data_IF_253354901852
#
_entry.id   IF_253354901852
#
_cell.length_a   1.000
_cell.length_b   1.000
_cell.length_c   1.000
_cell.angle_alpha   90.00
_cell.angle_beta   90.00
_cell.angle_gamma   90.00
#
_symmetry.space_group_name_H-M   'P 1'
#
loop_
_entity.id
_entity.type
_entity.pdbx_description
1 polymer ?
#
# COMPACT_ATOMS: atom_id res chain seq x y z
N UNK A 1 -39.83 -69.05 34.33
CA UNK A 1 -39.97 -67.87 35.97
C UNK A 1 -39.49 -66.94 35.87
N UNK A 2 -40.36 -65.02 35.63
CA UNK A 2 -40.93 -64.59 37.09
C UNK A 2 -39.91 -63.89 37.59
N UNK A 3 -40.17 -62.40 37.56
CA UNK A 3 -40.75 -61.61 37.76
C UNK A 3 -40.09 -60.22 38.25
N UNK A 4 -40.54 -59.23 37.43
CA UNK A 4 -40.71 -57.61 37.92
C UNK A 4 -39.80 -57.23 39.35
N UNK A 5 -39.61 -55.73 39.30
CA UNK A 5 -39.93 -54.77 40.31
C UNK A 5 -38.15 -54.30 41.42
N UNK A 6 -38.33 -53.32 41.93
CA UNK A 6 -38.84 -51.66 41.12
C UNK A 6 -38.20 -50.91 42.80
N UNK A 7 -37.78 -49.82 42.65
CA UNK A 7 -37.33 -48.80 43.72
C UNK A 7 -35.97 -48.03 43.24
N UNK A 8 -35.43 -46.69 42.96
CA UNK A 8 -36.71 -45.32 42.90
C UNK A 8 -35.50 -44.57 43.25
N UNK A 9 -35.52 -43.62 43.18
CA UNK A 9 -34.84 -41.88 43.74
C UNK A 9 -34.74 -40.93 42.83
N UNK A 10 -35.37 -39.88 43.00
CA UNK A 10 -35.68 -38.37 41.93
C UNK A 10 -34.76 -37.40 42.01
N UNK A 11 -34.58 -36.94 40.96
CA UNK A 11 -33.90 -35.64 40.60
C UNK A 11 -34.51 -34.65 40.15
N UNK A 12 -35.17 -33.49 40.65
CA UNK A 12 -35.56 -32.24 39.80
C UNK A 12 -35.59 -31.70 38.62
N UNK A 13 -35.92 -31.52 37.74
CA UNK A 13 -35.62 -31.00 36.52
C UNK A 13 -36.59 -29.59 36.62
N UNK A 14 -35.84 -28.48 36.93
CA UNK A 14 -36.52 -27.23 36.35
C UNK A 14 -36.75 -27.50 34.86
N UNK A 15 -38.26 -27.10 35.08
CA UNK A 15 -38.66 -26.54 33.21
C UNK A 15 -38.38 -24.57 32.92
N UNK A 16 -37.51 -24.35 32.12
CA UNK A 16 -38.11 -22.70 31.52
C UNK A 16 -37.84 -23.12 29.94
N UNK A 17 -39.88 -23.00 29.50
CA UNK A 17 -40.33 -22.96 28.55
C UNK A 17 -39.79 -21.61 28.08
N UNK A 18 -39.12 -21.32 26.93
CA UNK A 18 -39.57 -20.11 26.04
C UNK A 18 -40.27 -20.33 24.33
N UNK A 19 -40.94 -19.71 23.98
CA UNK A 19 -41.98 -20.48 22.83
C UNK A 19 -40.88 -19.94 21.58
N UNK A 20 -41.48 -20.17 20.67
CA UNK A 20 -41.57 -20.39 19.46
C UNK A 20 -41.86 -18.96 18.82
N UNK A 21 -41.30 -18.37 18.13
CA UNK A 21 -41.73 -16.91 17.13
C UNK A 21 -41.05 -17.31 16.23
N UNK A 22 -41.58 -16.97 15.11
CA UNK A 22 -41.05 -17.32 13.66
C UNK A 22 -41.26 -15.42 13.38
N UNK A 23 -40.80 -14.74 13.52
CA UNK A 23 -40.30 -13.60 12.25
C UNK A 23 -39.29 -13.45 11.23
N UNK A 24 -39.55 -13.22 9.92
CA UNK A 24 -38.22 -13.43 8.87
C UNK A 24 -38.65 -11.69 9.27
N UNK A 25 -37.12 -10.75 9.38
CA UNK A 25 -36.85 -9.52 9.14
C UNK A 25 -35.71 -9.63 8.08
N UNK A 26 -36.07 -9.36 6.87
CA UNK A 26 -35.35 -8.97 5.65
C UNK A 26 -35.09 -7.85 6.11
N UNK A 27 -33.99 -7.09 6.93
CA UNK A 27 -33.26 -6.42 7.72
C UNK A 27 -31.99 -6.05 6.71
N UNK A 28 -32.32 -4.49 5.83
CA UNK A 28 -31.12 -4.22 4.82
C UNK A 28 -30.00 -4.08 5.63
N UNK A 29 -28.72 -4.48 5.07
CA UNK A 29 -27.67 -4.19 5.79
C UNK A 29 -27.19 -2.76 6.00
N UNK A 30 -26.80 -3.04 7.56
CA UNK A 30 -26.53 -1.65 7.56
C UNK A 30 -25.90 -0.52 7.05
N UNK A 31 -26.66 0.94 7.41
CA UNK A 31 -25.78 1.85 6.32
C UNK A 31 -24.63 1.88 6.71
N UNK A 32 -23.47 2.36 5.64
CA UNK A 32 -22.03 2.70 5.82
C UNK A 32 -22.17 3.74 6.43
N UNK A 33 -21.59 3.41 7.57
CA UNK A 33 -21.00 4.53 8.99
C UNK A 33 -20.90 5.88 7.84
N UNK A 34 -21.01 7.13 8.60
CA UNK A 34 -20.86 8.31 7.72
C UNK A 34 -19.12 8.18 7.23
N UNK A 35 -18.42 8.57 6.59
CA UNK A 35 -17.32 8.74 6.47
C UNK A 35 -17.11 10.32 7.27
N UNK A 36 -16.21 10.05 8.28
CA UNK A 36 -16.10 11.13 8.56
C UNK A 36 -15.67 12.59 7.91
N UNK A 37 -16.23 13.83 8.17
CA UNK A 37 -15.79 14.75 7.22
C UNK A 37 -14.65 14.81 6.86
N UNK A 38 -14.60 14.97 5.79
CA UNK A 38 -12.51 15.00 5.62
C UNK A 38 -12.53 16.05 4.94
N UNK A 39 -11.74 16.81 6.03
CA UNK A 39 -12.19 18.18 6.49
C UNK A 39 -11.83 18.72 5.28
N UNK A 40 -13.29 19.41 4.62
CA UNK A 40 -12.59 20.27 3.06
C UNK A 40 -11.58 21.02 2.93
N UNK A 41 -10.51 20.52 2.12
CA UNK A 41 -9.88 20.77 1.32
C UNK A 41 -10.38 22.28 0.73
N UNK A 42 -10.30 23.46 0.68
CA UNK A 42 -10.82 24.20 0.07
C UNK A 42 -10.09 24.16 -1.62
N UNK A 43 -11.12 24.57 -2.61
CA UNK A 43 -10.04 23.81 -4.06
C UNK A 43 -9.61 25.08 -4.15
N UNK A 44 -8.41 24.86 -4.61
CA UNK A 44 -6.88 25.81 -5.37
C UNK A 44 -7.52 26.36 -5.89
N UNK A 45 -6.72 28.11 -6.19
CA UNK A 45 -7.53 28.60 -6.89
C UNK A 45 -6.25 28.74 -7.89
N UNK A 46 -6.98 29.59 -9.25
CA UNK A 46 -6.25 29.76 -10.54
C UNK A 46 -4.83 29.88 -10.32
N UNK A 47 -4.01 29.55 -11.37
CA UNK A 47 -2.51 29.75 -11.01
C UNK A 47 -1.66 29.19 -9.71
N UNK A 48 -2.63 28.64 -8.74
CA UNK A 48 -1.79 27.71 -8.04
C UNK A 48 -1.80 26.47 -8.01
N UNK A 49 -1.57 25.34 -6.99
CA UNK A 49 -1.45 24.25 -7.09
C UNK A 49 -2.76 23.46 -6.33
N UNK A 50 -3.13 22.10 -6.41
CA UNK A 50 -3.66 21.33 -5.56
C UNK A 50 -3.42 20.31 -5.01
N UNK A 51 -2.62 19.44 -4.07
CA UNK A 51 -2.07 18.24 -3.82
C UNK A 51 -3.11 17.46 -2.80
N UNK A 52 -2.86 16.44 -3.86
CA UNK A 52 -3.49 15.51 -3.12
C UNK A 52 -2.62 13.85 -3.44
N UNK A 53 -3.39 12.89 -2.56
CA UNK A 53 -2.39 11.96 -2.44
C UNK A 53 -3.25 10.67 -2.84
N UNK A 54 -3.02 9.39 -3.32
CA UNK A 54 -3.61 8.31 -4.42
C UNK A 54 -2.52 6.88 -4.13
N UNK A 55 -3.34 5.81 -3.78
CA UNK A 55 -2.80 5.19 -3.90
C UNK A 55 -2.63 4.43 -5.49
N UNK A 56 -3.44 5.02 -6.15
CA UNK A 56 -3.06 4.37 -7.67
C UNK A 56 -4.28 3.69 -7.96
N UNK A 57 -5.16 2.97 -9.00
CA UNK A 57 -5.65 2.19 -9.19
C UNK A 57 -5.98 1.13 -8.44
N UNK A 58 -4.42 0.87 -8.37
CA UNK A 58 -3.86 -1.13 -7.19
C UNK A 58 -4.12 -0.45 -6.17
N UNK A 59 -4.36 0.45 -5.53
CA UNK A 59 -4.60 0.50 -4.11
C UNK A 59 -5.90 0.80 -3.60
N UNK A 60 -6.60 0.69 -4.56
CA UNK A 60 -8.35 0.99 -4.43
C UNK A 60 -8.78 -0.67 -5.21
N UNK A 61 -8.39 -1.38 -6.21
CA UNK A 61 -8.78 -2.49 -6.54
C UNK A 61 -7.92 -3.64 -6.66
N UNK A 62 -6.76 -3.40 -6.10
CA UNK A 62 -5.88 -4.07 -5.91
C UNK A 62 -5.27 -5.21 -7.00
N UNK A 63 -4.69 -6.44 -7.15
CA UNK A 63 -4.39 -7.30 -8.17
C UNK A 63 -4.98 -8.48 -8.37
N UNK A 64 -5.68 -8.12 -9.44
CA UNK A 64 -6.33 -10.20 -9.64
C UNK A 64 -5.26 -10.73 -10.18
N UNK A 65 -5.77 -12.00 -9.98
CA UNK A 65 -5.28 -13.25 -10.86
C UNK A 65 -5.65 -13.94 -11.80
N UNK A 66 -5.35 -13.96 -12.77
CA UNK A 66 -6.14 -14.13 -14.11
C UNK A 66 -7.15 -13.83 -14.55
N UNK A 67 -7.30 -12.41 -14.72
CA UNK A 67 -7.80 -11.79 -15.46
C UNK A 67 -7.09 -11.57 -17.08
N UNK A 68 -7.58 -10.88 -17.93
CA UNK A 68 -7.12 -11.53 -19.05
C UNK A 68 -5.63 -10.92 -19.51
N UNK A 69 -5.22 -11.50 -20.00
CA UNK A 69 -3.31 -11.85 -20.41
C UNK A 69 -3.37 -10.27 -21.01
N UNK A 70 -2.67 -9.70 -19.81
CA UNK A 70 -2.59 -8.17 -19.42
C UNK A 70 -2.38 -7.52 -20.37
N UNK A 71 -3.02 -7.18 -21.02
CA UNK A 71 -3.36 -5.71 -22.05
C UNK A 71 -2.03 -4.43 -21.64
N UNK A 72 -1.38 -3.86 -22.52
CA UNK A 72 -0.46 -3.12 -22.70
C UNK A 72 -0.80 -1.87 -21.54
N UNK A 73 -0.84 -2.12 -20.32
CA UNK A 73 -0.81 -0.81 -19.05
C UNK A 73 -1.31 -1.52 -18.51
N UNK A 74 -1.88 -3.02 -18.31
CA UNK A 74 -2.89 -3.92 -16.98
C UNK A 74 -1.90 -4.07 -16.33
N UNK A 75 -1.86 -4.35 -14.74
CA UNK A 75 -1.22 -4.43 -13.46
C UNK A 75 -0.65 -5.64 -13.59
N UNK A 76 0.49 -5.79 -13.07
CA UNK A 76 0.96 -7.03 -13.16
C UNK A 76 0.64 -8.13 -11.99
N UNK A 77 -0.11 -9.11 -12.57
CA UNK A 77 -0.28 -10.12 -11.46
C UNK A 77 0.91 -10.86 -10.94
N UNK A 78 0.52 -11.35 -9.57
CA UNK A 78 1.07 -11.89 -8.55
C UNK A 78 1.83 -13.60 -9.45
N UNK A 79 2.74 -13.58 -9.62
CA UNK A 79 3.05 -14.90 -10.81
C UNK A 79 2.93 -16.27 -10.08
N UNK A 80 3.28 -16.00 -8.66
CA UNK A 80 2.63 -17.28 -7.72
C UNK A 80 0.88 -17.61 -7.74
N UNK A 81 0.29 -17.06 -7.97
CA UNK A 81 -1.20 -17.70 -8.30
C UNK A 81 -1.69 -16.70 -7.11
N UNK A 82 -1.76 -15.71 -6.78
CA UNK A 82 -2.27 -14.71 -5.77
C UNK A 82 -3.44 -13.94 -6.38
N UNK A 83 -4.54 -13.52 -5.68
CA UNK A 83 -5.24 -12.27 -5.67
C UNK A 83 -5.19 -11.27 -4.62
N UNK A 84 -4.41 -10.14 -4.31
CA UNK A 84 -4.47 -9.61 -3.52
C UNK A 84 -4.99 -8.41 -3.36
N UNK A 85 -5.84 -8.10 -2.02
CA UNK A 85 -7.19 -6.75 -2.37
C UNK A 85 -6.65 -5.80 -0.71
N UNK A 86 -6.52 -4.29 -0.89
CA UNK A 86 -6.01 -3.80 0.42
C UNK A 86 -7.38 -3.77 1.03
N UNK A 87 -7.19 -3.63 1.84
CA UNK A 87 -8.67 -2.96 2.96
C UNK A 87 -8.06 -1.47 3.32
N UNK A 88 -6.71 -1.70 4.07
CA UNK A 88 -6.07 0.07 4.13
C UNK A 88 -5.12 0.34 3.90
N UNK A 89 -4.58 1.41 3.57
CA UNK A 89 -3.19 1.58 2.96
C UNK A 89 -3.23 3.12 3.66
N UNK A 90 -2.46 2.77 4.64
CA UNK A 90 -2.24 4.43 5.51
C UNK A 90 -0.85 4.76 5.38
N UNK A 91 -0.88 5.98 5.34
CA UNK A 91 0.58 6.99 5.10
C UNK A 91 0.22 8.03 5.83
N UNK A 92 1.32 8.32 6.09
CA UNK A 92 1.63 10.01 6.98
C UNK A 92 2.69 11.28 5.69
N UNK A 93 2.11 11.64 4.90
CA UNK A 93 3.06 12.97 4.17
C UNK A 93 2.70 14.00 5.07
N UNK A 94 4.24 14.94 5.15
CA UNK A 94 4.27 15.91 5.59
C UNK A 94 5.55 16.36 4.87
N UNK A 95 5.43 17.82 5.27
CA UNK A 95 6.50 18.99 4.49
C UNK A 95 6.86 19.26 3.42
N UNK A 96 5.54 19.30 2.26
CA UNK A 96 5.11 19.25 0.61
C UNK A 96 5.87 20.62 0.73
N UNK A 97 7.03 21.07 -0.28
CA UNK A 97 8.27 21.78 -0.64
C UNK A 97 7.08 22.30 -2.40
N UNK A 98 7.77 23.27 -2.62
CA UNK A 98 7.87 23.73 -3.68
C UNK A 98 9.62 24.79 -4.02
N UNK A 99 10.24 24.01 -4.75
CA UNK A 99 11.80 25.11 -4.65
C UNK A 99 11.77 25.61 -6.07
N UNK A 100 12.70 27.09 -6.32
CA UNK A 100 12.68 27.05 -7.21
C UNK A 100 13.82 26.19 -8.04
N UNK A 101 14.17 26.40 -9.43
CA UNK A 101 15.21 26.02 -10.20
C UNK A 101 15.34 24.53 -10.29
N UNK A 102 14.41 23.42 -10.65
CA UNK A 102 14.46 21.99 -9.94
C UNK A 102 15.62 21.61 -11.19
N UNK A 103 16.32 21.99 -12.00
CA UNK A 103 17.25 21.51 -13.03
C UNK A 103 18.60 22.28 -12.13
N UNK A 104 19.31 23.18 -11.25
CA UNK A 104 20.15 23.69 -11.46
C UNK A 104 21.16 22.73 -11.04
N UNK A 105 21.21 21.51 -10.62
CA UNK A 105 22.15 20.26 -11.61
C UNK A 105 21.25 19.66 -12.04
N UNK A 106 21.13 19.51 -13.45
CA UNK A 106 21.00 18.29 -14.19
C UNK A 106 21.40 17.01 -13.70
N UNK A 107 22.35 16.87 -12.98
CA UNK A 107 23.26 15.48 -12.93
C UNK A 107 23.09 15.10 -11.18
N UNK A 108 22.53 15.62 -10.23
CA UNK A 108 22.26 15.84 -9.37
C UNK A 108 20.48 16.28 -9.10
N UNK A 109 19.39 15.52 -8.92
CA UNK A 109 17.95 16.21 -8.32
C UNK A 109 17.81 16.45 -6.77
N UNK A 110 18.88 16.44 -6.06
CA UNK A 110 19.08 16.46 -5.02
C UNK A 110 19.24 17.93 -4.50
N UNK A 111 19.87 18.81 -5.31
CA UNK A 111 21.13 20.27 -5.81
C UNK A 111 19.76 21.50 -6.54
N UNK A 112 18.86 21.73 -5.81
CA UNK A 112 17.73 22.65 -5.95
C UNK A 112 17.83 24.25 -5.77
N UNK A 113 17.12 25.27 -6.30
CA UNK A 113 16.82 26.58 -5.77
C UNK A 113 16.43 26.52 -4.13
N UNK A 114 16.05 27.96 -4.05
CA UNK A 114 15.65 28.32 -2.79
C UNK A 114 14.04 27.46 -2.61
N UNK A 115 13.74 27.20 -1.61
CA UNK A 115 11.95 27.53 -1.04
C UNK A 115 11.15 28.25 -1.50
N UNK A 116 10.16 28.66 -2.23
CA UNK A 116 9.24 29.16 -2.97
C UNK A 116 8.15 29.44 -2.10
N UNK A 117 7.85 28.08 -2.12
CA UNK A 117 6.44 27.34 -0.74
C UNK A 117 6.80 26.59 -0.05
N UNK A 118 5.96 26.14 0.88
CA UNK A 118 5.79 25.08 1.19
C UNK A 118 4.22 24.57 2.15
N UNK A 119 3.99 23.62 2.69
CA UNK A 119 2.77 23.19 3.37
C UNK A 119 3.67 22.14 4.33
N UNK A 120 3.37 22.51 5.61
CA UNK A 120 3.59 21.64 6.42
C UNK A 120 2.16 21.08 7.19
N UNK A 121 2.38 19.29 6.96
CA UNK A 121 1.29 18.78 7.73
C UNK A 121 1.65 18.56 9.07
N UNK A 122 1.42 17.31 9.75
CA UNK A 122 1.35 16.15 8.90
C UNK A 122 -0.14 15.63 8.56
N UNK A 123 -0.11 15.67 6.92
CA UNK A 123 -1.49 14.60 6.92
C UNK A 123 -1.92 13.17 7.12
N UNK A 124 -2.20 12.25 7.81
CA UNK A 124 -2.71 10.80 8.01
C UNK A 124 -3.44 10.69 6.75
N UNK A 125 -3.27 9.87 5.64
CA UNK A 125 -4.36 9.12 4.51
C UNK A 125 -4.45 8.17 4.39
N UNK A 126 -5.85 7.34 4.08
CA UNK A 126 -6.44 6.37 4.11
C UNK A 126 -6.32 6.14 2.63
N UNK A 127 -5.53 5.41 1.72
CA UNK A 127 -5.44 5.53 0.49
C UNK A 127 -6.11 4.83 0.02
N UNK A 128 -6.93 3.75 0.08
CA UNK A 128 -7.98 2.86 -0.09
C UNK A 128 -9.30 2.96 -0.36
N UNK A 129 -10.04 4.22 0.65
CA UNK A 129 -10.73 4.94 0.41
C UNK A 129 -11.18 5.72 -0.37
N UNK A 130 -10.15 6.17 -1.56
CA UNK A 130 -10.52 7.36 -2.88
C UNK A 130 -10.56 8.63 -2.32
N UNK A 131 -10.92 9.40 -3.32
CA UNK A 131 -11.50 10.79 -3.03
C UNK A 131 -12.32 11.46 -4.05
N UNK A 132 -12.47 12.33 -3.82
CA UNK A 132 -13.42 13.25 -4.87
C UNK A 132 -12.55 13.69 -5.99
N UNK A 133 -11.71 13.67 -6.17
CA UNK A 133 -10.52 14.53 -7.44
C UNK A 133 -10.20 13.10 -8.24
N UNK A 134 -10.31 13.47 -9.64
CA UNK A 134 -9.85 12.35 -10.52
C UNK A 134 -8.33 12.05 -10.64
N UNK A 135 -8.19 10.70 -10.21
CA UNK A 135 -6.44 10.38 -10.37
C UNK A 135 -6.25 10.75 -11.35
N UNK A 136 -4.71 10.32 -11.72
CA UNK A 136 -3.35 11.05 -12.56
C UNK A 136 -3.18 9.52 -13.47
N UNK A 137 -3.59 8.27 -12.93
CA UNK A 137 -3.11 7.15 -14.25
C UNK A 137 -4.22 7.00 -15.27
N UNK A 138 -4.92 7.77 -15.60
CA UNK A 138 -6.26 7.56 -16.34
C UNK A 138 -7.13 6.55 -16.26
N UNK A 139 -6.82 5.91 -15.34
CA UNK A 139 -8.27 5.15 -15.04
C UNK A 139 -9.38 5.91 -14.74
N UNK A 140 -10.82 5.76 -15.07
CA UNK A 140 -11.85 6.39 -14.86
C UNK A 140 -11.96 6.43 -13.48
N UNK A 141 -11.78 5.32 -12.89
CA UNK A 141 -12.09 4.72 -11.43
C UNK A 141 -11.10 5.26 -10.53
N UNK A 142 -9.69 5.86 -10.72
CA UNK A 142 -8.97 6.18 -9.71
C UNK A 142 -9.40 7.69 -9.08
N UNK A 143 -9.31 7.50 -7.82
CA UNK A 143 -9.42 8.67 -6.96
C UNK A 143 -8.30 9.16 -5.51
N UNK A 144 -8.26 10.66 -5.77
CA UNK A 144 -7.22 10.98 -5.33
C UNK A 144 -7.79 11.52 -3.97
N UNK A 145 -7.24 11.81 -3.16
CA UNK A 145 -7.96 12.86 -1.76
C UNK A 145 -7.30 14.05 -2.33
N UNK A 146 -7.55 14.67 -2.35
CA UNK A 146 -6.74 16.31 -1.49
C UNK A 146 -6.84 16.31 0.27
N UNK A 147 -5.23 16.85 -0.07
CA UNK A 147 -4.71 17.51 1.05
C UNK A 147 -4.32 18.47 1.31
N UNK A 148 -3.81 19.55 0.67
CA UNK A 148 -3.15 20.57 0.95
C UNK A 148 -3.78 21.75 -0.67
N UNK A 149 -3.66 23.06 -0.74
CA UNK A 149 -3.56 23.79 -1.42
C UNK A 149 -2.09 24.79 -1.62
N UNK A 150 -1.75 25.51 -2.46
CA UNK A 150 -0.59 26.20 -2.49
C UNK A 150 -1.09 27.62 -3.56
N UNK A 151 -1.69 28.68 -2.98
CA UNK A 151 -1.84 29.87 -4.26
C UNK A 151 -1.13 30.53 -4.51
N UNK A 152 -0.08 30.98 -3.75
CA UNK A 152 0.98 31.88 -3.92
C UNK A 152 2.16 31.46 -3.38
N UNK A 153 3.17 31.89 -3.93
CA UNK A 153 4.23 32.28 -3.39
C UNK A 153 4.93 32.26 -1.69
N UNK A 154 5.48 32.02 -0.73
CA UNK A 154 5.93 32.61 0.48
C UNK A 154 6.24 33.91 0.45
N UNK A 155 6.12 34.63 -0.70
CA UNK A 155 6.52 35.87 -1.38
C UNK A 155 5.14 36.84 -1.55
N UNK A 156 4.61 36.33 -0.92
CA UNK A 156 2.98 36.52 -1.87
C UNK A 156 2.52 36.69 -3.41
N UNK A 157 4.30 36.49 -3.83
CA UNK A 157 4.41 36.36 -5.39
C UNK A 157 3.39 35.40 -6.20
N UNK A 158 2.69 35.64 -7.29
CA UNK A 158 2.26 34.21 -8.23
C UNK A 158 2.98 33.34 -8.34
N UNK A 159 2.79 32.50 -8.65
CA UNK A 159 3.59 31.63 -9.68
C UNK A 159 4.08 31.60 -11.43
N UNK A 160 4.61 31.56 -11.48
CA UNK A 160 5.25 32.05 -12.85
C UNK A 160 4.61 30.68 -14.06
N UNK A 161 3.71 31.11 -14.90
CA UNK A 161 3.21 29.51 -15.69
C UNK A 161 4.21 29.05 -16.58
N UNK A 162 5.00 29.76 -17.03
CA UNK A 162 6.47 29.87 -17.68
C UNK A 162 7.82 28.80 -17.01
N UNK A 163 7.63 28.92 -15.88
CA UNK A 163 8.40 28.39 -14.59
C UNK A 163 8.29 26.67 -13.91
N UNK A 164 9.23 26.29 -13.78
CA UNK A 164 8.88 24.58 -13.00
C UNK A 164 9.52 24.72 -11.74
N UNK A 165 8.96 24.47 -10.60
CA UNK A 165 9.21 24.37 -9.48
C UNK A 165 9.62 22.95 -8.74
N UNK A 166 10.74 22.92 -8.30
CA UNK A 166 10.89 21.46 -8.27
C UNK A 166 9.74 20.82 -6.78
N UNK A 167 8.81 19.48 -6.85
CA UNK A 167 8.04 19.29 -6.29
C UNK A 167 8.82 18.40 -5.14
N UNK A 168 8.45 18.21 -4.13
CA UNK A 168 9.29 17.54 -2.79
C UNK A 168 8.38 17.42 -1.93
N UNK A 169 8.45 16.14 -0.66
CA UNK A 169 7.31 15.69 0.09
C UNK A 169 8.11 14.67 0.96
N UNK A 170 7.39 15.21 2.38
CA UNK A 170 8.10 13.74 3.30
C UNK A 170 7.11 12.80 3.82
N UNK A 171 7.35 11.25 3.78
CA UNK A 171 6.71 10.44 4.54
C UNK A 171 7.60 10.08 5.91
N UNK A 172 6.78 10.59 6.92
CA UNK A 172 6.95 10.70 8.05
C UNK A 172 6.38 9.50 9.49
N UNK A 173 6.95 9.28 10.01
CA UNK A 173 6.21 8.11 11.24
C UNK A 173 4.71 8.84 11.56
N UNK A 174 3.58 8.00 11.87
CA UNK A 174 2.38 8.24 12.62
C UNK A 174 2.86 9.13 13.74
N UNK A 175 2.04 10.37 14.06
CA UNK A 175 1.85 11.25 14.99
C UNK A 175 0.56 11.80 15.34
N UNK A 176 0.25 11.94 16.68
CA UNK A 176 -0.80 12.77 17.11
C UNK A 176 -0.96 13.89 16.48
N UNK A 177 -0.10 14.97 15.91
CA UNK A 177 -0.47 16.34 15.38
C UNK A 177 -0.62 15.77 14.00
N UNK A 178 -0.96 14.87 13.35
CA UNK A 178 -1.47 14.57 12.23
C UNK A 178 -3.07 15.06 11.78
N UNK A 179 -3.55 15.77 10.56
CA UNK A 179 -4.69 15.47 10.25
C UNK A 179 -5.08 14.38 9.48
N UNK A 180 -6.13 13.94 10.43
CA UNK A 180 -6.53 12.39 9.74
C UNK A 180 -7.40 13.49 8.38
N UNK A 181 -6.91 12.46 7.40
CA UNK A 181 -7.85 12.97 6.05
C UNK A 181 -8.25 11.29 5.25
N UNK A 182 -9.87 11.29 4.96
CA UNK A 182 -10.19 10.23 4.69
C UNK A 182 -10.08 8.84 5.32
N UNK A 183 -10.50 9.11 6.34
CA UNK A 183 -10.93 7.82 7.40
C UNK A 183 -11.69 7.56 7.47
N UNK A 184 -12.08 6.39 7.40
CA UNK A 184 -13.25 6.07 8.91
C UNK A 184 -12.60 5.10 9.91
N UNK A 185 -13.57 4.28 10.61
CA UNK A 185 -13.66 4.18 11.95
C UNK A 185 -12.08 3.30 12.35
N UNK A 186 -12.00 2.27 11.22
CA UNK A 186 -11.31 1.34 11.09
C UNK A 186 -9.46 2.01 11.04
N UNK A 187 -9.56 2.93 9.88
CA UNK A 187 -8.50 3.10 9.50
C UNK A 187 -7.85 4.37 10.46
N UNK A 188 -9.07 5.27 11.48
CA UNK A 188 -8.43 5.68 12.29
C UNK A 188 -7.90 4.52 14.14
N UNK A 189 -8.59 3.47 14.10
CA UNK A 189 -7.83 2.29 14.81
C UNK A 189 -6.60 2.32 14.48
N UNK A 190 -6.40 1.75 13.40
CA UNK A 190 -4.80 1.18 12.61
C UNK A 190 -3.79 2.51 12.79
N UNK A 191 -4.42 3.79 12.40
CA UNK A 191 -3.53 5.03 12.92
C UNK A 191 -2.90 4.99 14.21
N UNK A 192 -3.96 4.67 15.04
CA UNK A 192 -3.55 4.53 16.89
C UNK A 192 -2.27 3.86 16.84
N UNK A 193 -2.47 2.58 16.28
CA UNK A 193 -1.15 1.73 16.28
C UNK A 193 -0.45 1.78 15.12
N UNK A 194 -0.22 2.35 14.46
CA UNK A 194 0.68 3.22 13.36
C UNK A 194 1.68 4.05 14.50
N UNK A 195 1.05 5.50 15.35
CA UNK A 195 1.85 5.89 16.21
C UNK A 195 2.39 5.23 17.28
N UNK A 196 1.43 4.04 17.92
CA UNK A 196 2.00 3.09 18.91
C UNK A 196 3.44 2.91 18.51
N UNK A 197 3.64 2.28 17.10
CA UNK A 197 5.10 1.41 16.68
C UNK A 197 5.67 2.28 16.06
N UNK A 198 5.01 3.43 16.18
CA UNK A 198 6.14 4.57 15.13
C UNK A 198 6.23 4.29 13.78
N UNK A 199 4.97 3.48 13.06
CA UNK A 199 5.15 3.01 11.67
C UNK A 199 4.61 4.92 10.46
N UNK A 200 5.59 4.76 9.97
CA UNK A 200 5.46 5.77 8.26
C UNK A 200 4.07 5.31 7.94
N UNK A 201 4.13 3.83 7.18
CA UNK A 201 3.14 3.74 6.17
C UNK A 201 2.77 1.91 7.32
N UNK A 202 1.57 1.76 6.96
CA UNK A 202 0.82 0.51 7.06
C UNK A 202 -0.04 -0.15 5.76
N UNK A 203 0.13 -1.44 5.71
CA UNK A 203 -0.95 -1.99 4.44
C UNK A 203 -1.83 -2.99 5.14
N UNK A 204 -3.11 -3.11 5.13
CA UNK A 204 -3.53 -4.06 5.75
C UNK A 204 -4.44 -4.53 4.55
N UNK A 205 -4.40 -6.28 4.29
CA UNK A 205 -5.62 -6.58 3.97
C UNK A 205 -5.41 -8.09 3.36
N UNK A 206 -5.68 -8.53 2.49
CA UNK A 206 -6.41 -9.80 2.29
C UNK A 206 -5.56 -10.56 0.62
N UNK A 207 -5.06 -11.32 0.61
CA UNK A 207 -4.43 -12.53 0.19
C UNK A 207 -5.29 -13.61 -0.28
N UNK A 208 -5.59 -13.86 -1.93
CA UNK A 208 -6.73 -15.20 -1.48
C UNK A 208 -5.96 -16.03 -2.73
N UNK A 209 -5.50 -17.35 -2.83
CA UNK A 209 -4.69 -18.12 -3.44
C UNK A 209 -6.04 -18.42 -4.96
N UNK A 210 -5.87 -18.42 -6.05
CA UNK A 210 -6.56 -18.43 -7.27
C UNK A 210 -5.65 -19.26 -8.09
N UNK A 211 -4.75 -19.50 -8.16
CA UNK A 211 -4.11 -20.64 -8.83
C UNK A 211 -4.42 -22.19 -8.66
N UNK A 212 -4.03 -23.13 -9.58
CA UNK A 212 -4.55 -24.30 -9.67
C UNK A 212 -4.07 -24.95 -8.29
N UNK A 213 -4.47 -25.89 -7.77
CA UNK A 213 -4.39 -26.87 -7.02
C UNK A 213 -3.24 -27.47 -6.60
N UNK A 214 -2.61 -26.90 -5.34
CA UNK A 214 -0.86 -27.44 -5.41
C UNK A 214 -0.18 -28.82 -5.36
N UNK A 215 0.44 -29.09 -6.02
CA UNK A 215 0.91 -31.01 -6.28
C UNK A 215 1.00 -31.69 -4.64
N UNK A 216 0.77 -32.63 -4.47
CA UNK A 216 0.33 -33.11 -3.33
C UNK A 216 1.85 -33.75 -2.96
N UNK A 217 1.87 -33.34 -1.68
CA UNK A 217 3.37 -33.10 -0.91
C UNK A 217 4.24 -32.00 -0.92
N UNK A 218 3.91 -30.81 -1.56
CA UNK A 218 4.51 -30.11 -1.98
C UNK A 218 4.30 -29.09 -0.89
N UNK A 219 5.35 -27.62 -0.51
CA UNK A 219 5.31 -26.91 0.41
C UNK A 219 4.07 -25.87 0.23
N UNK A 220 3.47 -26.12 -0.86
CA UNK A 220 2.19 -24.80 -1.09
C UNK A 220 1.04 -25.44 -0.95
N UNK A 221 1.11 -27.05 -0.98
CA UNK A 221 -0.29 -28.18 -0.33
C UNK A 221 -0.93 -27.40 1.59
N UNK A 222 0.29 -26.74 1.92
CA UNK A 222 0.30 -26.38 3.52
C UNK A 222 -0.07 -25.04 3.49
N UNK A 223 -0.05 -24.39 2.41
CA UNK A 223 -0.67 -23.07 2.66
C UNK A 223 -1.82 -22.94 2.36
N UNK A 224 -2.30 -21.66 3.71
CA UNK A 224 -3.49 -21.57 3.99
C UNK A 224 -4.11 -20.62 2.63
N UNK A 225 -5.74 -20.75 1.90
CA UNK A 225 -5.86 -20.60 0.44
C UNK A 225 -6.32 -18.90 0.76
N UNK A 226 -6.29 -18.32 2.16
CA UNK A 226 -6.25 -17.16 2.53
C UNK A 226 -5.32 -17.08 3.23
N UNK A 227 -4.61 -15.54 3.20
CA UNK A 227 -3.74 -14.77 4.03
C UNK A 227 -4.42 -13.32 4.41
N UNK A 228 -4.38 -13.00 5.53
CA UNK A 228 -4.71 -11.57 6.24
C UNK A 228 -3.48 -11.17 6.51
N UNK A 229 -3.15 -9.87 5.74
CA UNK A 229 -1.50 -9.05 6.38
C UNK A 229 -1.97 -8.04 6.98
N UNK A 230 -0.89 -7.21 7.89
CA UNK A 230 -0.93 -6.12 8.21
C UNK A 230 0.37 -5.89 8.30
N UNK A 231 1.17 -5.03 7.55
CA UNK A 231 2.48 -4.54 7.06
C UNK A 231 2.52 -3.03 7.78
N UNK A 232 2.87 -2.91 8.87
CA UNK A 232 3.54 -1.60 9.19
C UNK A 232 5.20 -1.53 9.43
N UNK A 233 5.42 -0.25 8.29
CA UNK A 233 7.24 0.51 8.17
C UNK A 233 7.54 1.54 8.96
N UNK A 234 8.55 0.92 9.71
CA UNK A 234 9.11 1.90 10.10
C UNK A 234 10.40 2.56 9.31
N UNK A 235 9.48 3.59 8.19
CA UNK A 235 10.20 3.68 6.88
C UNK A 235 9.82 5.24 6.62
N UNK A 236 10.02 6.34 7.46
CA UNK A 236 10.43 7.67 6.81
C UNK A 236 10.95 8.32 5.93
N UNK A 237 10.98 8.53 4.83
CA UNK A 237 11.62 9.08 3.92
C UNK A 237 11.84 10.21 2.83
N UNK A 238 12.54 11.07 2.03
CA UNK A 238 12.12 12.28 1.44
C UNK A 238 11.88 11.82 -0.18
N UNK A 239 11.01 12.35 -0.23
CA UNK A 239 11.02 12.57 -2.08
C UNK A 239 11.30 13.86 -2.41
N UNK A 240 12.30 13.58 -3.14
CA UNK A 240 12.81 14.76 -3.49
C UNK A 240 12.87 15.12 -5.14
N UNK A 241 12.40 16.63 -5.40
CA UNK A 241 12.19 16.79 -6.82
C UNK A 241 11.80 15.84 -8.23
N UNK A 242 10.65 15.53 -8.01
CA UNK A 242 10.07 14.61 -8.31
C UNK A 242 9.79 14.91 -10.21
N UNK A 243 10.56 13.45 -11.07
CA UNK A 243 9.86 14.27 -12.32
C UNK A 243 8.22 13.96 -12.80
N UNK A 244 7.69 14.52 -13.38
CA UNK A 244 6.17 14.70 -13.95
C UNK A 244 6.12 14.51 -15.15
N UNK A 245 5.11 13.71 -15.19
CA UNK A 245 4.50 13.14 -16.39
C UNK A 245 3.25 13.70 -16.95
N UNK A 246 2.70 15.16 -16.42
CA UNK A 246 2.16 15.89 -17.24
C UNK A 246 2.58 16.76 -17.69
N UNK A 247 4.03 17.02 -17.92
CA UNK A 247 5.06 17.62 -18.70
C UNK A 247 5.54 17.06 -20.47
N UNK A 248 5.65 17.85 -21.09
CA UNK A 248 6.47 17.08 -22.32
C UNK A 248 7.58 16.25 -22.05
N UNK A 249 7.60 15.13 -22.26
CA UNK A 249 8.77 13.81 -22.29
C UNK A 249 10.14 14.34 -23.01
N UNK A 250 10.88 14.58 -22.41
CA UNK A 250 12.50 14.99 -23.38
C UNK A 250 12.96 14.01 -24.30
N UNK A 251 13.90 14.46 -25.30
CA UNK A 251 14.02 13.81 -26.05
C UNK A 251 15.08 12.71 -25.89
N UNK A 252 15.39 12.73 -24.56
CA UNK A 252 15.85 11.35 -23.57
C UNK A 252 14.99 10.29 -23.38
N UNK A 253 13.73 10.41 -23.03
CA UNK A 253 12.43 9.75 -22.80
C UNK A 253 12.47 9.89 -21.17
N UNK A 254 13.08 10.78 -20.61
CA UNK A 254 12.55 11.30 -19.23
C UNK A 254 11.81 12.46 -19.22
N UNK A 255 10.73 12.37 -18.12
CA UNK A 255 10.03 13.66 -18.12
C UNK A 255 10.65 14.42 -17.26
N UNK A 256 10.51 16.07 -18.14
CA UNK A 256 11.17 17.21 -16.98
C UNK A 256 10.67 16.98 -15.33
N UNK A 257 11.41 17.29 -14.19
CA UNK A 257 11.38 17.53 -12.99
C UNK A 257 10.58 18.67 -12.53
N UNK A 258 10.13 18.96 -11.49
CA UNK A 258 9.43 19.40 -10.74
C UNK A 258 7.41 19.80 -11.54
N UNK A 259 6.98 20.30 -10.65
CA UNK A 259 5.33 21.47 -11.20
C UNK A 259 5.79 22.38 -12.15
N UNK A 260 4.49 22.84 -12.56
CA UNK A 260 4.67 24.10 -13.52
C UNK A 260 2.71 24.40 -13.18
N UNK A 261 2.69 26.03 -12.89
CA UNK A 261 0.93 26.05 -12.32
C UNK A 261 0.34 27.00 -14.11
N UNK A 262 -0.68 26.48 -14.33
CA UNK A 262 -1.74 26.87 -15.62
C UNK A 262 -2.34 28.40 -14.69
N UNK A 263 -1.97 28.96 -15.91
CA UNK A 263 -2.53 30.78 -15.62
C UNK A 263 -3.63 30.68 -15.54
N UNK A 264 -4.84 29.66 -15.84
CA UNK A 264 -6.13 29.53 -15.86
C UNK A 264 -7.09 28.80 -14.94
N UNK A 265 -6.46 27.47 -14.60
CA UNK A 265 -7.14 26.90 -13.86
C UNK A 265 -5.96 26.54 -12.61
N UNK A 266 -6.37 25.40 -11.55
CA UNK A 266 -5.83 25.08 -10.66
C UNK A 266 -4.88 23.73 -11.14
N UNK A 267 -3.84 23.82 -11.13
CA UNK A 267 -2.33 22.56 -11.57
C UNK A 267 -2.75 21.43 -10.06
N UNK A 268 -3.25 20.21 -10.36
CA UNK A 268 -3.06 19.28 -9.37
C UNK A 268 -2.09 18.26 -9.68
N UNK A 269 -1.04 18.56 -8.09
CA UNK A 269 0.17 17.69 -8.21
C UNK A 269 -0.40 16.19 -7.44
N UNK A 270 -0.23 15.19 -7.76
CA UNK A 270 -0.54 13.63 -6.94
C UNK A 270 0.33 13.81 -6.58
N UNK A 271 0.92 13.05 -5.32
CA UNK A 271 1.51 12.28 -4.74
C UNK A 271 0.98 10.89 -4.74
N UNK A 272 1.29 9.71 -5.51
CA UNK A 272 1.02 8.05 -5.84
C UNK A 272 1.42 7.89 -5.38
N UNK A 273 1.30 6.43 -4.12
CA UNK A 273 1.53 5.23 -3.77
C UNK A 273 1.71 4.09 -4.43
N UNK A 274 2.50 3.50 -5.13
CA UNK A 274 2.65 2.17 -6.19
C UNK A 274 2.79 1.43 -5.04
N UNK A 275 1.60 0.06 -4.92
CA UNK A 275 1.92 -1.11 -3.83
C UNK A 275 1.98 -1.92 -4.69
N UNK A 276 2.74 -2.11 -6.19
CA UNK A 276 3.16 -3.10 -6.49
C UNK A 276 4.93 -3.37 -6.07
N UNK A 277 5.54 -2.32 -5.95
CA UNK A 277 6.91 -1.76 -5.35
C UNK A 277 6.99 -2.90 -4.22
N UNK A 278 5.87 -3.25 -3.25
CA UNK A 278 6.02 -3.88 -1.95
C UNK A 278 6.27 -5.27 -2.14
N UNK A 279 6.25 -5.55 -3.68
CA UNK A 279 6.38 -7.05 -3.69
C UNK A 279 7.28 -7.67 -4.58
N UNK A 280 7.89 -6.43 -5.65
CA UNK A 280 8.54 -6.85 -6.20
C UNK A 280 10.04 -7.60 -5.74
N UNK A 281 10.61 -8.40 -6.83
CA UNK A 281 11.79 -9.56 -6.69
C UNK A 281 12.74 -8.95 -6.52
N UNK A 282 13.15 -7.49 -6.93
CA UNK A 282 14.45 -7.35 -7.17
C UNK A 282 14.25 -5.38 -6.66
N UNK A 283 15.32 -5.32 -5.96
CA UNK A 283 15.22 -3.78 -5.03
C UNK A 283 16.09 -3.13 -6.43
N UNK A 284 15.65 -2.07 -6.37
CA UNK A 284 15.70 -0.32 -7.35
C UNK A 284 15.89 -0.91 -8.67
N UNK A 285 14.90 -1.75 -9.32
CA UNK A 285 14.19 -2.01 -10.86
C UNK A 285 12.97 -2.12 -10.96
N UNK A 286 12.28 -1.04 -11.63
CA UNK A 286 11.08 -1.21 -12.13
C UNK A 286 10.31 -2.04 -12.38
N UNK A 287 9.21 -2.57 -12.03
CA UNK A 287 8.64 -3.92 -12.88
C UNK A 287 8.98 -4.86 -12.73
N UNK A 288 9.93 -5.90 -11.68
CA UNK A 288 10.00 -7.08 -11.82
C UNK A 288 8.48 -7.53 -10.72
N UNK A 289 9.22 -9.19 -11.13
CA UNK A 289 7.53 -9.66 -11.11
C UNK A 289 7.19 -9.49 -9.39
N UNK A 290 5.73 -9.82 -9.07
CA UNK A 290 5.82 -9.97 -7.95
C UNK A 290 5.07 -11.02 -7.51
N UNK A 291 5.58 -11.28 -6.27
CA UNK A 291 5.75 -12.54 -4.96
C UNK A 291 4.86 -12.20 -3.90
N UNK A 292 3.66 -13.42 -3.72
CA UNK A 292 2.92 -12.94 -2.21
C UNK A 292 3.62 -14.61 -1.67
N UNK A 293 3.63 -15.55 -2.21
CA UNK A 293 4.22 -17.07 -1.61
C UNK A 293 5.12 -16.75 -0.42
N UNK A 294 6.35 -15.64 -0.32
CA UNK A 294 7.59 -15.36 1.05
C UNK A 294 6.44 -14.79 2.21
N UNK A 295 5.39 -14.41 1.73
CA UNK A 295 4.68 -13.46 2.82
C UNK A 295 3.18 -15.08 3.43
N UNK A 296 2.70 -15.83 2.41
CA UNK A 296 2.15 -16.68 2.74
C UNK A 296 2.60 -17.49 3.66
N UNK A 297 3.33 -17.86 3.29
CA UNK A 297 3.66 -19.46 3.95
C UNK A 297 4.44 -19.52 5.42
N UNK A 298 4.70 -18.01 5.72
CA UNK A 298 4.61 -17.62 6.96
C UNK A 298 3.21 -16.97 7.83
N UNK A 299 2.28 -17.43 6.96
CA UNK A 299 1.20 -16.90 7.78
C UNK A 299 1.01 -18.37 9.11
N UNK A 300 -0.35 -17.79 10.47
CA UNK A 300 -0.07 -18.01 11.34
C UNK A 300 -0.83 -19.32 11.36
N UNK A 301 -1.44 -19.84 10.15
CA UNK A 301 -2.06 -21.20 9.97
C UNK A 301 -1.47 -22.07 8.94
N UNK A 302 -0.31 -22.13 8.60
CA UNK A 302 0.89 -22.76 7.68
C UNK A 302 0.89 -24.22 8.40
N UNK A 303 0.57 -24.74 7.18
CA UNK A 303 0.57 -26.77 8.08
C UNK A 303 -0.83 -26.91 8.03
N UNK A 304 -1.97 -26.15 7.66
CA UNK A 304 -3.45 -26.33 8.00
C UNK A 304 -3.86 -25.94 7.26
N UNK A 305 -3.87 -26.27 5.21
CA UNK A 305 -4.53 -25.48 4.60
C UNK A 305 -5.75 -25.07 4.70
N UNK A 306 -6.83 -26.04 5.21
CA UNK A 306 -8.24 -25.83 5.48
C UNK A 306 -8.76 -24.54 6.62
N UNK A 307 -7.70 -24.37 7.22
CA UNK A 307 -7.90 -23.31 7.71
C UNK A 307 -9.17 -22.07 6.99
N UNK A 308 -9.62 -21.46 7.17
CA UNK A 308 -10.55 -20.40 6.63
C UNK A 308 -9.31 -19.26 6.47
N UNK A 309 -8.75 -18.98 7.34
CA UNK A 309 -7.70 -17.91 6.62
C UNK A 309 -6.04 -18.15 7.78
N UNK A 310 -5.34 -17.29 7.02
CA UNK A 310 -3.85 -17.13 8.49
C UNK A 310 -3.89 -15.59 8.46
N UNK A 311 -2.65 -15.27 9.60
CA UNK A 311 -2.51 -13.76 9.54
C UNK A 311 -1.22 -13.60 9.54
N UNK A 312 -0.63 -12.70 8.84
CA UNK A 312 1.12 -12.37 8.72
C UNK A 312 0.95 -11.01 9.07
N UNK A 313 1.69 -10.88 10.20
CA UNK A 313 2.27 -9.04 10.77
C UNK A 313 3.84 -9.32 9.68
N UNK A 314 4.47 -7.92 9.73
CA UNK A 314 5.71 -7.30 9.60
C UNK A 314 6.91 -8.38 10.89
N UNK A 315 6.48 -8.62 11.79
CA UNK A 315 7.47 -9.23 12.90
C UNK A 315 7.15 -10.95 12.26
N UNK A 316 6.75 -11.65 11.67
CA UNK A 316 6.79 -13.02 11.03
C UNK A 316 8.06 -13.20 10.27
N UNK A 317 7.78 -11.52 9.55
CA UNK A 317 9.08 -11.53 8.34
C UNK A 317 10.60 -11.50 8.89
N UNK A 318 10.46 -10.32 9.94
CA UNK A 318 11.49 -9.69 10.61
C UNK A 318 13.03 -11.15 10.23
N UNK A 319 13.09 -12.05 10.85
CA UNK A 319 13.89 -12.97 10.72
C UNK A 319 13.89 -14.05 9.41
N UNK A 320 12.94 -13.31 8.35
CA UNK A 320 13.10 -14.33 6.82
C UNK A 320 14.09 -13.54 6.10
N UNK A 321 15.16 -14.78 5.99
CA UNK A 321 16.10 -14.57 4.83
C UNK A 321 15.59 -14.38 2.98
N UNK A 322 16.11 -13.36 2.67
CA UNK A 322 15.21 -13.00 1.05
C UNK A 322 16.07 -13.54 0.37
N UNK A 323 17.46 -13.82 0.28
CA UNK A 323 18.32 -14.81 -0.12
C UNK A 323 18.36 -16.30 -0.12
N UNK A 324 17.34 -16.95 0.56
CA UNK A 324 16.86 -18.55 0.68
C UNK A 324 15.38 -18.21 1.42
N UNK A 325 14.23 -18.09 0.54
CA UNK A 325 13.35 -18.19 1.41
C UNK A 325 12.69 -19.58 2.14
N UNK A 326 12.16 -19.63 2.88
CA UNK A 326 11.96 -20.94 3.70
C UNK A 326 10.87 -20.93 4.16
N UNK A 327 9.30 -22.06 4.53
CA UNK A 327 8.24 -21.63 4.75
C UNK A 327 8.50 -21.59 6.60
N UNK A 328 7.39 -21.41 7.20
CA UNK A 328 7.47 -21.20 8.42
C UNK A 328 7.72 -22.53 9.55
N UNK A 329 7.86 -23.54 8.85
CA UNK A 329 8.39 -24.62 9.24
C UNK A 329 9.89 -25.04 8.89
N UNK A 330 10.95 -24.37 7.88
CA UNK A 330 12.21 -24.35 8.14
C UNK A 330 12.30 -25.09 6.41
N UNK A 331 11.26 -25.49 5.67
CA UNK A 331 11.23 -25.84 4.11
C UNK A 331 11.92 -24.85 3.19
N UNK A 332 12.59 -25.54 2.43
CA UNK A 332 13.45 -24.20 1.35
C UNK A 332 11.88 -24.18 0.88
N UNK A 333 11.11 -22.80 -0.04
CA UNK A 333 10.75 -22.74 -0.78
C UNK A 333 11.28 -22.51 -2.12
N UNK A 334 10.49 -23.13 -3.04
CA UNK A 334 10.92 -23.45 -4.28
C UNK A 334 10.35 -22.54 -5.03
N UNK A 335 11.20 -21.71 -6.07
CA UNK A 335 10.80 -20.46 -7.03
C UNK A 335 9.55 -21.18 -7.98
N UNK A 336 8.58 -20.23 -8.24
CA UNK A 336 7.34 -21.20 -9.27
C UNK A 336 7.18 -20.18 -10.02
N UNK A 337 6.55 -20.21 -10.95
CA UNK A 337 5.74 -19.04 -12.00
C UNK A 337 4.09 -19.88 -12.35
N UNK A 338 3.00 -19.51 -12.70
CA UNK A 338 1.50 -19.98 -12.76
C UNK A 338 1.25 -19.25 -13.90
N UNK A 339 1.63 -18.10 -14.05
CA UNK A 339 1.74 -17.17 -15.54
C UNK A 339 2.31 -17.72 -16.59
N UNK A 340 1.70 -17.39 -17.80
CA UNK A 340 3.16 -17.74 -19.29
C UNK A 340 3.79 -16.81 -19.80
N UNK A 341 3.79 -15.66 -19.18
CA UNK A 341 4.41 -14.43 -19.59
C UNK A 341 6.00 -14.82 -18.93
N UNK A 342 6.05 -15.01 -17.70
CA UNK A 342 7.13 -15.25 -16.54
C UNK A 342 7.57 -16.57 -16.33
N UNK A 343 8.91 -17.05 -16.53
CA UNK A 343 9.53 -18.32 -16.33
C UNK A 343 10.09 -17.93 -15.49
N UNK A 344 10.36 -18.77 -14.18
CA UNK A 344 10.78 -18.42 -12.70
C UNK A 344 11.88 -19.33 -13.21
N UNK A 345 12.95 -18.90 -12.53
CA UNK A 345 14.56 -19.39 -11.81
C UNK A 345 14.36 -20.55 -11.38
N UNK A 346 14.83 -21.93 -11.68
CA UNK A 346 15.27 -23.39 -10.87
C UNK A 346 15.85 -23.14 -9.46
N UNK A 347 15.19 -24.16 -8.55
CA UNK A 347 15.50 -24.14 -7.55
C UNK A 347 15.12 -23.28 -6.42
N UNK A 348 15.34 -22.64 -5.11
CA UNK A 348 14.47 -21.61 -4.10
C UNK A 348 14.38 -20.30 -4.84
N UNK A 349 13.38 -19.90 -4.24
CA UNK A 349 12.94 -18.22 -4.05
C UNK A 349 14.18 -18.12 -3.50
N UNK A 350 14.18 -16.53 -4.64
CA UNK A 350 15.49 -15.81 -3.73
C UNK A 350 14.59 -14.17 -4.50
N UNK A 351 15.10 -13.26 -3.37
CA UNK A 351 15.16 -11.90 -4.25
C UNK A 351 16.60 -11.40 -4.23
N UNK A 352 16.61 -10.14 -4.51
CA UNK A 352 17.75 -9.28 -5.23
C UNK A 352 17.96 -8.21 -4.78
N UNK A 353 18.89 -7.85 -3.30
CA UNK A 353 18.69 -6.82 -2.38
C UNK A 353 19.11 -5.56 -3.78
N UNK A 354 20.02 -6.48 -4.68
CA UNK A 354 20.52 -4.98 -5.37
C UNK A 354 21.62 -4.15 -4.84
N UNK A 355 22.21 -4.86 -3.94
CA UNK A 355 23.59 -4.26 -3.21
C UNK A 355 23.06 -3.67 -1.86
N UNK A 356 21.99 -3.48 -1.84
CA UNK A 356 21.03 -2.85 -0.48
C UNK A 356 21.90 -3.66 0.46
N UNK A 357 22.08 -3.34 1.69
CA UNK A 357 22.23 -3.32 3.43
C UNK A 357 20.96 -3.12 4.09
N UNK A 358 20.82 -4.40 4.92
CA UNK A 358 19.73 -4.18 5.80
C UNK A 358 20.75 -4.03 7.37
N UNK A 359 19.93 -4.00 8.22
CA UNK A 359 20.50 -3.79 9.74
C UNK A 359 20.91 -5.11 10.60
N UNK A 360 19.09 -5.60 9.65
CA UNK A 360 19.17 -7.25 10.10
C UNK A 360 19.74 -7.77 8.68
N UNK A 361 21.05 -8.40 8.67
CA UNK A 361 21.14 -8.95 7.38
C UNK A 361 20.22 -9.83 6.29
N UNK A 362 19.90 -9.46 5.18
CA UNK A 362 19.14 -10.22 4.39
C UNK A 362 17.17 -10.18 4.70
N UNK A 363 17.00 -9.61 6.02
CA UNK A 363 15.98 -9.54 6.41
C UNK A 363 14.85 -8.94 5.38
N UNK A 364 13.76 -9.88 5.44
CA UNK A 364 12.43 -9.45 4.47
C UNK A 364 11.58 -8.54 5.08
N UNK A 365 11.54 -8.45 6.13
CA UNK A 365 10.89 -7.45 7.09
C UNK A 365 11.91 -5.45 6.17
N UNK A 366 13.42 -5.65 6.27
CA UNK A 366 13.57 -4.60 5.90
C UNK A 366 13.69 -4.30 4.53
N UNK A 367 13.40 -5.54 3.93
CA UNK A 367 13.61 -5.74 2.39
C UNK A 367 12.35 -4.70 2.03
N UNK A 368 11.13 -5.08 2.11
CA UNK A 368 9.93 -5.02 2.68
C UNK A 368 9.49 -3.37 2.97
N UNK A 369 10.36 -2.46 3.47
CA UNK A 369 10.52 -1.61 3.95
C UNK A 369 10.78 -0.63 3.28
N UNK A 370 12.30 -0.90 2.54
CA UNK A 370 12.64 0.05 1.72
C UNK A 370 12.41 -0.46 0.60
N UNK A 371 11.54 -1.38 0.20
CA UNK A 371 10.94 -1.01 -1.53
C UNK A 371 9.49 -0.45 -1.56
N UNK A 372 8.93 -0.63 -0.08
CA UNK A 372 8.01 0.43 -0.12
C UNK A 372 8.14 1.65 -0.42
N UNK A 373 9.26 2.10 0.36
CA UNK A 373 9.78 3.42 -0.06
C UNK A 373 10.12 3.84 -1.63
N UNK A 374 10.12 3.03 -2.50
CA UNK A 374 10.25 3.20 -3.71
C UNK A 374 8.94 3.93 -4.48
N UNK A 375 7.85 3.20 -4.09
CA UNK A 375 6.73 3.65 -4.87
C UNK A 375 6.63 5.19 -4.38
N UNK A 376 7.09 5.85 -3.90
CA UNK A 376 6.38 7.13 -3.87
C UNK A 376 6.54 7.93 -5.22
N UNK A 377 5.52 8.48 -6.15
CA UNK A 377 5.93 8.92 -6.99
C UNK A 377 5.01 10.76 -7.26
N UNK A 378 5.26 11.69 -8.11
CA UNK A 378 4.89 12.36 -8.65
C UNK A 378 3.71 12.23 -9.62
N UNK A 379 2.13 12.24 -10.16
CA UNK A 379 1.80 12.42 -10.99
C UNK A 379 1.89 10.61 -11.56
N UNK A 380 1.09 9.79 -10.99
CA UNK A 380 1.54 8.55 -11.23
C UNK A 380 2.91 8.08 -11.41
N UNK A 381 4.08 7.93 -12.37
CA UNK A 381 4.67 7.36 -12.10
C UNK A 381 6.07 8.46 -12.29
N UNK A 382 5.83 9.75 -12.26
CA UNK A 382 6.78 10.95 -11.84
C UNK A 382 7.84 10.44 -10.81
N UNK A 383 9.09 9.62 -10.98
CA UNK A 383 10.13 9.51 -9.85
C UNK A 383 10.60 10.70 -9.12
N UNK A 384 11.21 10.46 -7.92
CA UNK A 384 11.76 11.44 -7.23
C UNK A 384 13.34 11.05 -7.16
N UNK A 385 14.25 11.56 -6.25
CA UNK A 385 14.99 11.50 -5.72
C UNK A 385 14.81 10.59 -4.44
N UNK A 386 15.07 10.15 -3.84
CA UNK A 386 15.02 9.44 -2.61
C UNK A 386 15.84 9.16 -1.23
N UNK A 387 15.55 9.59 -0.39
CA UNK A 387 16.39 9.97 0.86
C UNK A 387 15.68 9.17 1.69
N UNK A 388 16.41 7.98 1.84
CA UNK A 388 15.68 6.78 3.47
C UNK A 388 15.94 7.75 4.42
N UNK A 389 15.53 7.79 5.41
CA UNK A 389 15.78 8.61 6.76
C UNK A 389 15.76 7.57 7.85
N UNK A 390 15.58 6.38 7.06
CA UNK A 390 16.07 5.08 8.13
C UNK A 390 16.78 4.16 7.81
N UNK A 391 17.36 2.89 8.58
CA UNK A 391 18.08 1.92 8.25
C UNK A 391 17.16 0.50 7.73
N UNK A 392 17.13 0.68 6.49
CA UNK A 392 16.21 -0.80 6.38
C UNK A 392 16.52 -2.31 7.93
#
# INVERSE_FOLDING_TARGET
MWKTKLLGSAFVLAAASCALWACSDDEPPPAAPAAGDGGDVTPGTKGGFQITVSGEDLGVNGYDFGADPLAEGDPPSFVDGWEVRFKHIIVTVDKIRLNADPDKDEGDPTVMGDVVASVDGPFAVDLTLGGQVVGKSGAPDEKTVAIATIDAQASGAPFDPAQRYAFSYDLVAATAAAKAVNFDDESAALYEEAKTNGWAMLYQGIATYKGPTPEAGSVFEKTPKEVRFKLGFKNPASFINCSNTDLNQLPSGEYPRGVQAAADKVTVAQITFHTDHLFWSKLNVEGTELHFDPIAVRASTYGTPDAPAGDVTIEDLAAVDVTGFTTKNGEVLPARSLVSDYTSAAGQLTFDPNGTTFSTPNSFAGYLAYTATSGGHLNEVGECAIKNNFTP
#
